data_IF_621568761170
#
_entry.id   IF_621568761170
#
_cell.length_a   1.000
_cell.length_b   1.000
_cell.length_c   1.000
_cell.angle_alpha   90.00
_cell.angle_beta   90.00
_cell.angle_gamma   90.00
#
_symmetry.space_group_name_H-M   'P 1'
#
loop_
_entity.id
_entity.type
_entity.pdbx_description
1 polymer ?
#
# COMPACT_ATOMS: atom_id res chain seq x y z
N UNK A 1 6.57 10.97 -13.37
CA UNK A 1 6.43 12.67 -12.35
C UNK A 1 6.03 12.43 -10.79
N UNK A 2 6.53 11.96 -9.57
CA UNK A 2 5.63 11.63 -8.15
C UNK A 2 5.47 13.28 -8.08
N UNK A 3 3.95 13.04 -7.64
CA UNK A 3 3.24 14.29 -6.95
C UNK A 3 3.57 14.67 -5.80
N UNK A 4 3.95 15.94 -5.34
CA UNK A 4 4.04 16.65 -4.27
C UNK A 4 3.42 16.24 -3.29
N UNK A 5 3.60 16.02 -2.01
CA UNK A 5 3.07 15.59 -1.10
C UNK A 5 2.14 14.21 -1.02
N UNK A 6 2.85 12.97 -2.10
CA UNK A 6 2.49 11.64 -2.15
C UNK A 6 3.78 10.98 -1.77
N UNK A 7 3.53 10.20 -1.44
CA UNK A 7 5.09 9.37 -0.82
C UNK A 7 4.66 7.92 -0.94
N UNK A 8 5.01 7.46 -2.00
CA UNK A 8 4.66 6.49 -2.68
C UNK A 8 6.44 5.52 -2.46
N UNK A 9 5.81 4.32 -1.55
CA UNK A 9 6.78 3.07 -0.84
C UNK A 9 6.32 2.30 -1.29
N UNK A 10 6.99 0.92 -1.43
CA UNK A 10 7.50 -0.18 -1.67
C UNK A 10 7.83 -1.26 -1.02
N UNK A 11 7.39 -1.87 -0.37
CA UNK A 11 7.80 -2.84 0.74
C UNK A 11 7.79 -3.99 -0.32
N UNK A 12 9.54 -4.93 0.01
CA UNK A 12 9.25 -6.63 -0.93
C UNK A 12 9.33 -7.11 0.36
N UNK A 13 9.19 -7.89 1.02
CA UNK A 13 8.99 -9.08 1.70
C UNK A 13 7.94 -10.35 2.23
N UNK A 14 8.54 -11.58 2.24
CA UNK A 14 7.51 -12.63 2.25
C UNK A 14 5.96 -12.85 3.94
N UNK A 15 6.44 -11.71 4.32
CA UNK A 15 5.35 -11.79 5.67
C UNK A 15 4.62 -10.10 5.57
N UNK A 16 3.87 -10.45 4.17
CA UNK A 16 3.31 -8.68 3.77
C UNK A 16 2.79 -8.34 4.68
N UNK A 17 1.12 -9.97 5.03
CA UNK A 17 -0.15 -9.32 6.02
C UNK A 17 0.67 -8.92 7.02
N UNK A 18 0.96 -9.01 7.70
CA UNK A 18 2.19 -9.08 9.13
C UNK A 18 2.30 -7.44 9.05
N UNK A 19 3.31 -7.29 8.43
CA UNK A 19 3.64 -5.74 8.35
C UNK A 19 2.68 -4.73 7.68
N UNK A 20 2.27 -5.03 6.65
CA UNK A 20 0.99 -3.96 6.52
C UNK A 20 0.19 -3.67 8.19
N UNK A 21 -0.33 -4.71 8.20
CA UNK A 21 -1.17 -4.76 9.70
C UNK A 21 -0.58 -4.16 10.33
N UNK A 22 1.06 -4.45 10.85
CA UNK A 22 1.56 -3.63 12.33
C UNK A 22 1.75 -1.87 11.61
N UNK A 23 2.14 -1.57 10.84
CA UNK A 23 1.85 -0.89 9.89
C UNK A 23 0.55 0.20 9.95
N UNK A 24 -0.49 -0.76 9.81
CA UNK A 24 -1.34 0.41 9.50
C UNK A 24 -2.12 0.64 10.92
N UNK A 25 -1.69 -0.21 11.97
CA UNK A 25 -1.91 -0.03 13.52
C UNK A 25 -1.06 1.13 13.59
N UNK A 26 0.29 1.68 13.16
CA UNK A 26 1.04 2.39 14.04
C UNK A 26 0.49 3.68 13.39
N UNK A 27 0.34 3.82 12.13
CA UNK A 27 -0.57 4.94 11.91
C UNK A 27 -1.85 5.52 12.42
N UNK A 28 -2.68 4.61 12.50
CA UNK A 28 -4.21 4.82 13.43
C UNK A 28 -3.85 4.88 14.74
N UNK A 29 -2.66 4.55 15.37
CA UNK A 29 -2.45 5.32 16.69
C UNK A 29 -1.68 6.82 16.41
N UNK A 30 -1.48 7.20 15.40
CA UNK A 30 -0.85 8.27 15.33
C UNK A 30 -2.12 9.17 14.54
N UNK A 31 -3.50 9.07 14.81
CA UNK A 31 -4.44 9.62 14.16
C UNK A 31 -4.80 9.78 13.07
N UNK A 32 -3.81 8.87 12.54
CA UNK A 32 -4.79 8.86 10.74
C UNK A 32 -5.75 7.85 10.18
N UNK A 33 -6.46 8.25 9.22
CA UNK A 33 -7.33 7.82 8.59
C UNK A 33 -5.98 6.91 7.77
N UNK A 34 -6.61 5.16 8.03
CA UNK A 34 -5.72 3.88 6.88
C UNK A 34 -6.84 3.35 6.45
N UNK A 35 -6.59 3.20 5.11
CA UNK A 35 -7.13 2.58 4.00
C UNK A 35 -6.31 1.00 3.77
N UNK A 36 -6.90 -0.16 4.23
CA UNK A 36 -6.07 -1.54 4.32
C UNK A 36 -7.03 -2.14 3.22
N UNK A 37 -6.30 -2.21 2.42
CA UNK A 37 -6.99 -2.94 0.71
C UNK A 37 -6.23 -4.40 0.28
N UNK A 38 -6.91 -5.25 0.37
CA UNK A 38 -6.29 -6.73 0.52
C UNK A 38 -7.22 -7.28 -0.61
N UNK A 39 -6.77 -8.47 -1.25
CA UNK A 39 -7.29 -9.35 -2.13
C UNK A 39 -8.35 -10.44 -1.47
N UNK A 40 -8.17 -10.51 -0.15
CA UNK A 40 -8.91 -11.53 0.61
C UNK A 40 -8.84 -10.74 1.65
N UNK A 41 -10.17 -11.53 2.45
CA UNK A 41 -10.00 -11.52 4.25
C UNK A 41 -9.54 -11.47 4.99
N UNK A 42 -8.80 -11.05 6.22
CA UNK A 42 -8.08 -11.10 6.93
C UNK A 42 -8.48 -12.18 7.97
N UNK A 43 -8.09 -13.35 7.98
CA UNK A 43 -8.76 -14.68 8.35
C UNK A 43 -8.74 -14.52 9.77
N UNK A 44 -7.42 -13.98 10.40
CA UNK A 44 -7.11 -13.65 11.79
C UNK A 44 -6.23 -12.62 12.10
N UNK A 45 -6.19 -11.63 12.96
CA UNK A 45 -4.77 -10.68 12.91
C UNK A 45 -3.77 -11.81 13.44
N UNK A 46 -2.80 -11.12 12.54
CA UNK A 46 -1.60 -12.40 12.66
C UNK A 46 -0.91 -12.21 14.10
N UNK A 47 -0.20 -13.58 14.55
CA UNK A 47 0.35 -14.05 15.72
C UNK A 47 1.31 -12.60 16.33
N UNK A 48 1.26 -12.16 17.40
CA UNK A 48 2.56 -10.99 17.97
C UNK A 48 1.87 -10.06 17.89
N UNK A 49 0.67 -9.65 16.99
CA UNK A 49 -0.28 -8.13 17.47
C UNK A 49 -0.82 -8.42 18.43
N UNK A 50 -0.53 -7.34 19.29
CA UNK A 50 -1.81 -6.82 20.42
C UNK A 50 -2.50 -5.88 20.22
N UNK A 51 -3.98 -6.39 19.97
CA UNK A 51 -5.11 -5.80 19.70
C UNK A 51 -4.99 -4.64 20.20
N UNK A 52 -5.03 -3.79 18.94
CA UNK A 52 -4.84 -2.33 19.26
C UNK A 52 -6.64 -2.04 20.28
N UNK A 53 -6.53 -0.70 20.72
CA UNK A 53 -8.01 0.18 21.53
C UNK A 53 -9.19 0.16 20.15
N UNK A 54 -10.45 -0.07 20.44
CA UNK A 54 -11.79 0.12 19.63
C UNK A 54 -11.45 1.98 18.77
N UNK A 55 -11.04 2.75 19.82
CA UNK A 55 -10.47 4.02 18.70
C UNK A 55 -9.35 3.66 17.73
N UNK A 56 -8.48 3.43 18.06
CA UNK A 56 -7.66 3.09 16.65
C UNK A 56 -7.62 1.80 15.51
N UNK A 57 -8.47 0.88 16.32
CA UNK A 57 -9.21 0.37 15.27
C UNK A 57 -10.31 1.13 13.96
N UNK A 58 -10.89 1.77 14.69
CA UNK A 58 -12.29 2.52 13.93
C UNK A 58 -11.35 3.36 12.96
N UNK A 59 -10.17 4.42 12.55
CA UNK A 59 -9.32 4.53 11.76
C UNK A 59 -8.96 3.80 10.83
N UNK A 60 -8.84 2.18 11.15
CA UNK A 60 -8.75 1.37 9.97
C UNK A 60 -9.51 1.01 9.14
N UNK A 61 -9.70 1.44 8.15
CA UNK A 61 -10.97 0.83 7.08
C UNK A 61 -10.65 -0.15 6.38
N UNK A 62 -10.73 -1.60 6.79
CA UNK A 62 -10.38 -2.58 6.11
C UNK A 62 -11.63 -2.55 4.27
N UNK A 63 -10.65 -3.03 3.20
CA UNK A 63 -11.33 -3.05 2.40
C UNK A 63 -10.77 -3.85 1.40
N UNK A 64 -11.82 -5.36 0.76
CA UNK A 64 -11.45 -6.05 0.15
C UNK A 64 -11.75 -6.02 -1.39
N UNK A 65 -10.85 -6.31 -2.00
CA UNK A 65 -11.11 -6.10 -3.56
C UNK A 65 -10.29 -7.04 -4.37
N UNK A 66 -10.84 -8.22 -5.33
CA UNK A 66 -10.46 -9.53 -5.08
C UNK A 66 -9.23 -9.15 -6.60
N UNK A 67 -9.48 -8.50 -7.55
CA UNK A 67 -8.99 -8.19 -8.83
C UNK A 67 -8.04 -6.83 -8.92
N UNK A 68 -8.31 -6.80 -9.87
CA UNK A 68 -7.16 -5.63 -10.73
C UNK A 68 -8.21 -4.65 -11.23
N UNK A 69 -9.29 -5.00 -11.32
CA UNK A 69 -10.80 -4.62 -11.95
C UNK A 69 -11.10 -3.68 -10.73
N UNK A 70 -11.68 -4.36 -9.78
CA UNK A 70 -12.30 -3.89 -8.23
C UNK A 70 -11.31 -2.72 -7.99
N UNK A 71 -10.35 -2.77 -8.02
CA UNK A 71 -9.04 -2.07 -7.13
C UNK A 71 -9.10 -0.96 -8.16
N UNK A 72 -9.12 -0.91 -9.50
CA UNK A 72 -9.31 0.08 -10.23
C UNK A 72 -10.37 0.77 -10.18
N UNK A 73 -11.67 0.31 -9.98
CA UNK A 73 -13.66 0.75 -9.65
C UNK A 73 -13.39 1.19 -8.58
N UNK A 74 -12.53 0.86 -7.36
CA UNK A 74 -12.75 1.80 -6.31
C UNK A 74 -12.05 2.63 -6.02
N UNK A 75 -10.79 2.98 -6.95
CA UNK A 75 -9.64 4.18 -6.47
C UNK A 75 -10.50 5.31 -7.36
N UNK A 76 -11.15 4.88 -8.66
CA UNK A 76 -11.58 6.04 -9.40
C UNK A 76 -13.09 6.81 -8.71
N UNK A 77 -13.20 5.82 -8.11
CA UNK A 77 -14.38 6.39 -7.28
C UNK A 77 -14.40 7.51 -6.25
N UNK A 78 -13.09 7.26 -5.49
CA UNK A 78 -11.98 7.83 -4.57
C UNK A 78 -12.74 9.49 -4.24
N UNK A 79 -13.12 10.37 -5.13
CA UNK A 79 -13.38 11.42 -5.18
C UNK A 79 -14.50 11.63 -4.38
N UNK A 80 -15.29 10.76 -4.33
CA UNK A 80 -16.77 10.81 -4.06
C UNK A 80 -17.15 10.52 -2.64
N UNK A 81 -16.24 10.10 -2.12
CA UNK A 81 -15.61 9.30 -0.82
C UNK A 81 -15.66 10.69 0.66
N UNK A 82 -17.24 10.73 1.52
CA UNK A 82 -17.01 11.76 2.48
C UNK A 82 -15.70 11.47 3.24
N UNK A 83 -15.51 10.14 3.75
CA UNK A 83 -13.85 10.51 4.04
C UNK A 83 -12.93 9.53 3.64
N UNK A 84 -11.98 10.57 3.82
CA UNK A 84 -10.60 10.03 2.30
C UNK A 84 -9.64 9.63 3.29
N UNK A 85 -8.82 8.59 3.27
CA UNK A 85 -7.35 8.17 3.69
C UNK A 85 -6.40 9.31 3.60
N UNK A 86 -5.88 9.14 4.94
CA UNK A 86 -4.12 9.73 4.49
C UNK A 86 -3.22 8.72 4.47
N UNK A 87 -3.33 7.60 4.66
CA UNK A 87 -2.05 6.03 4.33
C UNK A 87 -3.44 5.24 3.62
N UNK A 88 -2.89 4.96 2.61
CA UNK A 88 -3.46 3.90 1.80
C UNK A 88 -2.56 2.96 1.51
N UNK A 89 -2.70 1.86 2.22
CA UNK A 89 -2.15 0.32 2.14
C UNK A 89 -2.42 -0.84 1.32
N UNK A 90 -1.80 -1.30 0.25
CA UNK A 90 -2.08 -2.42 -0.28
C UNK A 90 -1.44 -3.74 -0.40
N UNK A 91 -2.10 -4.66 0.04
CA UNK A 91 -1.40 -5.74 0.09
C UNK A 91 -1.23 -6.69 -0.75
N UNK A 92 -0.30 -7.34 -0.90
CA UNK A 92 0.03 -8.05 -3.00
C UNK A 92 -0.22 -7.67 -4.11
N UNK A 93 0.38 -5.98 -4.19
CA UNK A 93 0.39 -5.71 -5.33
C UNK A 93 0.80 -6.64 -6.62
N UNK A 94 1.43 -7.76 -6.44
CA UNK A 94 1.53 -8.58 -7.17
C UNK A 94 0.52 -9.27 -7.52
N UNK A 95 -0.95 -9.31 -6.85
CA UNK A 95 -1.50 -10.41 -7.21
C UNK A 95 -2.62 -9.36 -8.24
N UNK A 96 -2.66 -8.18 -8.14
CA UNK A 96 -3.35 -7.34 -8.48
C UNK A 96 -2.65 -7.09 -10.41
N UNK A 97 -1.51 -7.19 -10.73
CA UNK A 97 -0.73 -7.25 -11.43
C UNK A 97 -0.40 -8.01 -11.88
N UNK A 98 -0.06 -9.11 -11.67
CA UNK A 98 -0.11 -10.39 -12.41
C UNK A 98 1.57 -10.48 -12.65
N UNK A 99 2.61 -9.92 -11.55
CA UNK A 99 3.81 -9.19 -12.29
C UNK A 99 4.83 -10.49 -12.19
N UNK A 100 4.29 -11.70 -11.50
CA UNK A 100 5.12 -13.12 -11.62
C UNK A 100 4.29 -14.05 -12.62
N UNK A 101 3.27 -13.63 -13.43
CA UNK A 101 2.61 -14.49 -14.24
C UNK A 101 3.43 -14.50 -15.61
N UNK A 102 3.26 -15.40 -16.49
CA UNK A 102 3.12 -15.12 -18.12
C UNK A 102 2.25 -14.27 -18.70
N UNK A 103 0.98 -14.17 -17.99
CA UNK A 103 0.43 -13.17 -18.67
C UNK A 103 0.20 -11.95 -18.53
N UNK A 104 1.57 -11.78 -17.87
CA UNK A 104 1.79 -10.34 -17.53
C UNK A 104 1.50 -8.91 -18.06
N UNK A 105 0.84 -8.18 -18.10
CA UNK A 105 0.81 -7.09 -19.05
C UNK A 105 1.15 -5.62 -18.39
N UNK A 106 2.29 -5.06 -18.90
CA UNK A 106 2.91 -4.12 -18.30
C UNK A 106 2.04 -2.50 -18.42
N UNK A 107 1.25 -2.36 -19.22
CA UNK A 107 0.37 -1.49 -19.58
C UNK A 107 -0.66 -1.52 -18.32
N UNK A 108 -0.88 -2.56 -17.97
CA UNK A 108 -2.12 -2.42 -16.77
C UNK A 108 -0.86 -2.37 -15.16
N UNK A 109 0.05 -2.66 -14.91
CA UNK A 109 0.75 -2.19 -13.77
C UNK A 109 0.62 -0.71 -14.19
N UNK A 110 1.03 -0.39 -15.00
CA UNK A 110 1.45 0.88 -15.40
C UNK A 110 0.51 1.68 -15.31
N UNK A 111 -1.01 1.68 -15.21
CA UNK A 111 -2.61 2.47 -15.26
C UNK A 111 -2.30 1.99 -14.06
N UNK A 112 -2.36 1.12 -13.45
CA UNK A 112 -3.20 0.73 -11.66
C UNK A 112 -2.05 1.51 -10.69
N UNK A 113 -0.62 1.56 -11.06
CA UNK A 113 0.02 2.52 -10.36
C UNK A 113 -0.03 4.41 -10.37
N UNK A 114 -0.46 4.52 -11.54
CA UNK A 114 -0.75 5.73 -12.36
C UNK A 114 -1.94 5.83 -11.33
N UNK A 115 -2.88 5.24 -11.35
CA UNK A 115 -4.20 5.27 -10.92
C UNK A 115 -4.18 5.30 -9.31
N UNK A 116 -2.92 5.04 -8.94
CA UNK A 116 -3.20 4.90 -7.12
C UNK A 116 -2.53 6.09 -7.27
N UNK A 117 -1.22 6.80 -7.62
CA UNK A 117 -0.67 8.04 -7.21
C UNK A 117 -1.83 9.36 -7.27
N UNK A 118 -2.59 9.35 -8.45
CA UNK A 118 -3.53 10.22 -8.48
C UNK A 118 -5.07 9.84 -7.87
N UNK A 119 -5.35 8.90 -7.42
CA UNK A 119 -6.20 9.01 -6.26
C UNK A 119 -5.40 9.14 -4.70
N UNK A 120 -4.11 9.11 -5.01
CA UNK A 120 -3.54 9.46 -3.26
C UNK A 120 -3.24 11.05 -3.41
N UNK A 121 -3.06 11.50 -4.85
CA UNK A 121 -3.63 13.19 -4.74
C UNK A 121 -4.56 13.59 -4.59
N UNK A 122 -6.00 13.34 -4.83
CA UNK A 122 -7.04 13.48 -4.78
C UNK A 122 -7.05 13.32 -3.19
N UNK A 123 -6.62 12.66 -2.10
CA UNK A 123 -6.34 12.38 -1.34
C UNK A 123 -5.74 13.78 0.09
N UNK A 124 -4.64 14.19 -0.99
CA UNK A 124 -3.52 14.97 -0.09
C UNK A 124 -4.47 16.13 -0.58
N UNK A 125 -5.14 16.22 -1.85
CA UNK A 125 -6.00 17.60 -1.81
C UNK A 125 -7.25 17.41 -1.11
N UNK A 126 -7.95 17.09 -0.66
CA UNK A 126 -8.89 16.55 0.17
C UNK A 126 -9.04 16.69 1.84
N UNK A 127 -7.73 16.49 2.17
CA UNK A 127 -7.21 16.10 3.39
C UNK A 127 -6.31 17.25 4.08
N UNK A 128 -5.75 17.97 3.07
CA UNK A 128 -4.87 19.11 3.37
C UNK A 128 -4.01 18.73 3.90
N UNK A 129 -3.33 17.53 3.73
CA UNK A 129 -2.16 16.59 4.21
C UNK A 129 -1.82 15.70 3.50
N UNK A 130 -0.19 15.21 4.19
CA UNK A 130 0.53 14.87 2.89
C UNK A 130 -0.16 12.74 3.20
N UNK A 131 -0.29 12.10 1.93
CA UNK A 131 -0.54 11.18 1.71
C UNK A 131 0.23 10.20 1.58
N UNK A 132 0.50 8.97 2.36
CA UNK A 132 1.04 7.72 2.37
C UNK A 132 0.67 6.57 2.02
N UNK A 133 1.47 6.29 0.46
CA UNK A 133 0.92 5.14 -0.36
C UNK A 133 2.07 4.23 0.05
N UNK A 134 1.43 3.22 0.55
CA UNK A 134 2.41 1.92 1.03
C UNK A 134 1.59 0.51 -0.05
N UNK A 135 2.75 0.10 -0.71
CA UNK A 135 2.65 -0.99 -1.32
C UNK A 135 3.60 -2.29 -1.04
N UNK A 136 2.97 -3.44 -0.94
CA UNK A 136 3.76 -4.52 -0.57
C UNK A 136 3.65 -5.57 -1.62
N UNK A 137 4.60 -6.32 -2.02
CA UNK A 137 4.92 -7.28 -2.63
C UNK A 137 5.68 -8.16 -2.49
N UNK A 138 5.75 -9.57 -2.93
CA UNK A 138 6.51 -10.69 -2.34
C UNK A 138 8.12 -10.61 -2.56
N UNK A 139 8.69 -11.75 -2.15
CA UNK A 139 10.01 -11.65 -2.70
C UNK A 139 10.51 -12.54 -4.34
N UNK A 140 11.06 -11.20 -4.82
CA UNK A 140 11.06 -11.18 -6.00
C UNK A 140 11.77 -12.51 -6.68
N UNK A 141 11.22 -13.22 -7.48
CA UNK A 141 12.25 -14.44 -8.25
C UNK A 141 13.09 -13.21 -9.34
N UNK A 142 14.19 -14.08 -9.66
CA UNK A 142 15.29 -13.37 -10.26
C UNK A 142 14.90 -12.93 -11.95
N UNK A 143 14.02 -13.94 -12.20
CA UNK A 143 13.80 -14.22 -13.81
C UNK A 143 12.24 -13.07 -14.16
N UNK A 144 11.95 -12.36 -12.92
CA UNK A 144 10.65 -11.38 -13.01
C UNK A 144 11.54 -9.89 -12.72
N UNK A 145 12.99 -9.61 -12.35
CA UNK A 145 13.54 -8.45 -11.47
C UNK A 145 13.26 -7.13 -12.51
N UNK A 146 13.50 -7.56 -14.19
CA UNK A 146 13.32 -6.31 -14.89
C UNK A 146 12.24 -6.02 -14.93
N UNK A 147 11.04 -6.77 -15.55
CA UNK A 147 9.42 -6.09 -14.98
C UNK A 147 9.79 -4.94 -14.30
N UNK A 148 9.64 -5.66 -12.88
CA UNK A 148 9.57 -4.56 -11.24
C UNK A 148 10.45 -3.24 -11.43
N UNK A 149 11.69 -3.50 -11.86
CA UNK A 149 12.64 -2.57 -12.32
C UNK A 149 11.96 -1.00 -13.05
N UNK A 150 11.22 -1.54 -13.80
CA UNK A 150 10.49 -0.11 -14.87
C UNK A 150 9.86 0.20 -13.43
N UNK A 151 8.73 -0.39 -13.00
CA UNK A 151 7.53 -0.03 -11.90
C UNK A 151 7.96 1.07 -11.07
N UNK A 152 9.51 0.70 -10.37
CA UNK A 152 10.15 0.99 -9.66
C UNK A 152 10.76 2.18 -9.99
N UNK A 153 11.59 2.47 -10.83
CA UNK A 153 12.16 3.68 -11.50
C UNK A 153 11.07 4.35 -12.00
N UNK A 154 10.10 4.42 -12.49
CA UNK A 154 8.98 5.15 -12.86
C UNK A 154 8.14 5.87 -11.24
N UNK A 155 7.70 4.60 -10.47
CA UNK A 155 6.34 4.93 -9.97
C UNK A 155 6.81 5.03 -8.42
N UNK A 156 7.55 4.33 -7.69
CA UNK A 156 8.08 4.25 -6.51
C UNK A 156 9.76 4.34 -5.71
N UNK A 157 9.70 5.63 -5.58
CA UNK A 157 11.43 6.15 -5.29
C UNK A 157 11.57 5.61 -4.30
N UNK A 158 10.87 5.33 -3.09
CA UNK A 158 11.29 4.14 -1.88
C UNK A 158 10.99 3.11 -2.10
N UNK A 159 11.78 1.93 -1.87
CA UNK A 159 11.46 0.67 -1.97
C UNK A 159 12.45 0.17 -0.57
N UNK A 160 11.82 -0.36 0.07
CA UNK A 160 12.34 -1.33 1.43
C UNK A 160 12.12 -2.65 1.10
N UNK A 161 13.41 -3.54 1.73
CA UNK A 161 13.84 -4.62 1.20
C UNK A 161 14.41 -4.95 2.38
N UNK A 162 14.16 -6.17 3.62
CA UNK A 162 14.91 -6.52 4.62
C UNK A 162 13.87 -8.22 4.62
N UNK A 163 15.22 -9.06 5.50
CA UNK A 163 14.30 -10.02 6.04
C UNK A 163 13.82 -9.99 6.93
N UNK A 164 14.18 -9.33 7.65
CA UNK A 164 13.89 -8.91 9.53
C UNK A 164 12.31 -8.06 8.94
N UNK A 165 11.47 -8.54 9.72
CA UNK A 165 9.79 -7.53 9.63
C UNK A 165 9.78 -6.54 10.53
N UNK A 166 10.46 -6.54 11.75
CA UNK A 166 10.80 -5.08 11.94
C UNK A 166 11.62 -4.17 12.02
N UNK A 167 12.59 -4.40 11.27
CA UNK A 167 13.09 -3.51 10.30
C UNK A 167 12.43 -2.97 9.44
N UNK A 168 11.72 -4.01 8.61
CA UNK A 168 10.93 -3.27 7.77
C UNK A 168 10.10 -2.31 7.88
N UNK A 169 9.34 -2.47 8.97
CA UNK A 169 8.19 -1.98 9.39
C UNK A 169 8.84 -0.85 10.28
N UNK A 170 10.10 -0.65 10.89
CA UNK A 170 10.84 0.72 11.28
C UNK A 170 10.79 1.31 10.07
N UNK A 171 11.84 0.79 9.42
CA UNK A 171 12.09 1.69 7.85
C UNK A 171 10.70 2.36 7.23
N UNK A 172 9.77 2.06 7.20
CA UNK A 172 8.84 2.19 6.19
C UNK A 172 8.14 3.33 7.60
N UNK A 173 7.54 3.04 8.69
CA UNK A 173 7.74 4.18 10.06
C UNK A 173 8.70 5.53 9.97
N UNK A 174 10.27 5.12 9.65
CA UNK A 174 10.60 6.30 10.10
C UNK A 174 11.10 7.32 8.71
N UNK A 175 10.98 6.43 7.73
CA UNK A 175 10.71 7.25 6.20
C UNK A 175 9.50 8.17 5.87
N UNK A 176 8.50 8.15 7.04
CA UNK A 176 7.41 8.84 7.09
C UNK A 176 7.45 9.83 8.34
N UNK A 177 8.49 9.78 8.88
CA UNK A 177 8.50 10.77 10.38
C UNK A 177 8.84 12.06 9.95
N UNK A 178 10.17 11.32 8.62
CA UNK A 178 11.10 12.42 8.42
C UNK A 178 10.70 13.07 7.37
N UNK A 179 8.87 13.64 6.76
CA UNK A 179 8.46 13.68 5.65
C UNK A 179 7.32 14.90 5.77
#
# INVERSE_FOLDING_TARGET
MIPTNVYPTLVINNNTNFILFKVAIHFAEKGLNVWFISPSLLDNIPANIVPPDKEILQLITFIYLKDCKDLLNHLNTIHLWHKSPTVILICGFDIYTNIFEENYKPMLAALLSTTLLDSSVVCYKKNKKSTYLILTLQTIPDNYRDRIKVLYDMYFPNIITDQHEEIVIDKVVNYYINK
#
